data_IF_835960069952
#
_entry.id   IF_835960069952
#
_cell.length_a   1.000
_cell.length_b   1.000
_cell.length_c   1.000
_cell.angle_alpha   90.00
_cell.angle_beta   90.00
_cell.angle_gamma   90.00
#
_symmetry.space_group_name_H-M   'P 1'
#
loop_
_entity.id
_entity.type
_entity.pdbx_description
1 polymer ?
#
# COMPACT_ATOMS: atom_id res chain seq x y z
N UNK A 1 -9.44 5.15 8.84
CA UNK A 1 -9.62 3.49 8.45
C UNK A 1 -7.85 3.11 7.93
N UNK A 2 -7.39 2.61 8.86
CA UNK A 2 -5.79 2.17 8.17
C UNK A 2 -5.15 3.21 8.86
N UNK A 3 -5.03 4.00 9.91
CA UNK A 3 -4.41 4.87 10.69
C UNK A 3 -3.43 6.44 9.40
N UNK A 4 -4.49 6.34 8.28
CA UNK A 4 -4.69 7.65 7.76
C UNK A 4 -5.49 8.71 8.60
N UNK A 5 -6.46 8.82 9.82
CA UNK A 5 -7.10 9.33 10.23
C UNK A 5 -6.88 8.59 11.71
N UNK A 6 -7.16 9.41 12.98
CA UNK A 6 -7.02 9.55 14.14
C UNK A 6 -8.15 9.13 14.67
N UNK A 7 -8.14 8.32 15.60
CA UNK A 7 -9.33 8.42 16.57
C UNK A 7 -9.98 9.64 17.48
N UNK A 8 -11.26 9.51 17.25
CA UNK A 8 -11.48 10.81 18.09
C UNK A 8 -11.93 10.45 19.54
N UNK A 9 -12.13 9.02 19.81
CA UNK A 9 -11.91 8.81 20.94
C UNK A 9 -11.74 7.22 20.76
N UNK A 10 -11.26 6.40 22.28
CA UNK A 10 -10.85 4.60 21.74
C UNK A 10 -9.73 4.40 21.61
N UNK A 11 -9.56 2.69 21.24
CA UNK A 11 -7.90 2.18 20.94
C UNK A 11 -8.32 1.90 19.91
N UNK A 12 -7.71 1.96 18.55
CA UNK A 12 -7.47 1.02 17.61
C UNK A 12 -6.18 0.32 17.68
N UNK A 13 -6.32 -1.09 18.08
CA UNK A 13 -5.27 -2.16 18.13
C UNK A 13 -5.29 -2.88 16.88
N UNK A 14 -4.28 -3.02 16.25
CA UNK A 14 -3.77 -3.70 15.26
C UNK A 14 -3.07 -4.65 14.67
N UNK A 15 -3.10 -5.82 14.73
CA UNK A 15 -2.58 -7.13 15.31
C UNK A 15 -2.17 -7.21 16.90
N UNK A 16 -3.18 -7.03 17.66
CA UNK A 16 -2.99 -6.79 19.08
C UNK A 16 -2.50 -5.71 20.02
N UNK A 17 -1.51 -4.43 19.10
CA UNK A 17 -0.65 -3.57 19.06
C UNK A 17 -1.30 -2.30 19.03
N UNK A 18 -1.83 -1.10 20.12
CA UNK A 18 -2.60 -0.17 20.30
C UNK A 18 -1.65 0.86 19.06
N UNK A 19 -2.18 1.74 18.69
CA UNK A 19 -1.90 2.14 17.66
C UNK A 19 -1.78 3.91 17.28
N UNK A 20 -2.45 4.01 18.43
CA UNK A 20 -2.43 5.32 19.05
C UNK A 20 -1.45 6.31 19.50
N UNK A 21 -0.49 5.17 20.21
CA UNK A 21 1.14 5.61 20.77
C UNK A 21 2.10 5.97 19.64
N UNK A 22 1.98 4.99 18.35
CA UNK A 22 2.86 5.18 17.74
C UNK A 22 3.48 6.61 16.99
N UNK A 23 4.78 6.68 16.67
CA UNK A 23 5.32 7.97 16.36
C UNK A 23 4.91 7.87 14.67
N UNK A 24 5.62 8.91 14.11
CA UNK A 24 4.77 8.99 12.77
C UNK A 24 5.32 7.95 11.98
N UNK A 25 7.34 7.93 12.49
CA UNK A 25 7.53 6.78 11.86
C UNK A 25 7.25 5.17 11.50
N UNK A 26 6.49 5.18 12.79
CA UNK A 26 5.87 3.98 13.49
C UNK A 26 4.94 3.89 12.14
N UNK A 27 4.31 4.50 12.08
CA UNK A 27 2.67 4.66 12.00
C UNK A 27 3.34 4.16 10.04
N UNK A 28 4.43 5.22 9.45
CA UNK A 28 4.58 5.12 8.15
C UNK A 28 5.14 3.25 7.79
N UNK A 29 5.90 2.82 8.79
CA UNK A 29 5.76 1.28 8.67
C UNK A 29 5.06 0.64 8.71
N UNK A 30 4.02 0.81 9.72
CA UNK A 30 3.05 -0.33 9.41
C UNK A 30 2.12 -0.08 8.25
N UNK A 31 1.80 1.00 7.81
CA UNK A 31 1.00 1.64 6.54
C UNK A 31 1.81 0.70 5.34
N UNK A 32 3.11 0.59 5.72
CA UNK A 32 3.27 -0.04 4.34
C UNK A 32 3.98 -1.43 4.35
N UNK A 33 4.11 -2.29 5.78
CA UNK A 33 3.98 -3.39 5.56
C UNK A 33 2.86 -4.22 5.67
N UNK A 34 1.68 -3.68 6.22
CA UNK A 34 0.40 -4.27 6.76
C UNK A 34 -0.94 -3.76 6.50
N UNK A 35 -0.85 -2.76 5.43
CA UNK A 35 -1.97 -1.92 4.93
C UNK A 35 -1.63 -2.21 3.35
N UNK A 36 -2.62 -2.80 2.65
CA UNK A 36 -3.00 -2.34 1.23
C UNK A 36 -4.28 -1.49 1.07
N UNK A 37 -4.28 -0.19 0.35
CA UNK A 37 -5.32 0.87 0.58
C UNK A 37 -5.50 0.91 -0.45
N UNK A 38 -7.06 0.33 -1.47
CA UNK A 38 -7.76 0.47 -2.15
C UNK A 38 -8.60 1.93 -1.91
N UNK A 39 -8.48 2.73 -2.58
CA UNK A 39 -9.11 4.17 -2.28
C UNK A 39 -10.48 3.88 -3.62
N UNK A 40 -11.55 4.45 -3.18
CA UNK A 40 -13.03 4.76 -3.84
C UNK A 40 -12.57 6.12 -4.81
N UNK A 41 -11.42 7.01 -4.61
CA UNK A 41 -10.99 8.31 -5.50
C UNK A 41 -9.77 7.94 -5.97
N UNK A 42 -9.56 8.14 -6.96
CA UNK A 42 -8.09 8.23 -7.62
C UNK A 42 -7.15 9.13 -7.51
N UNK A 43 -6.22 8.34 -6.15
CA UNK A 43 -5.09 9.28 -5.97
C UNK A 43 -3.57 8.44 -6.48
N UNK A 44 -4.18 7.93 -7.85
CA UNK A 44 -3.18 7.65 -8.40
C UNK A 44 -1.96 9.02 -8.68
N UNK A 45 -0.88 8.82 -8.36
CA UNK A 45 0.10 9.48 -8.89
C UNK A 45 -0.18 10.39 -10.50
N UNK A 46 -0.62 11.27 -10.28
CA UNK A 46 -1.12 11.62 -11.45
C UNK A 46 -0.17 11.57 -13.19
N UNK A 47 1.11 11.13 -13.27
CA UNK A 47 2.17 11.26 -13.86
C UNK A 47 2.81 9.70 -13.94
N UNK A 48 2.44 8.92 -13.79
CA UNK A 48 2.42 7.60 -13.37
C UNK A 48 2.03 6.24 -14.27
N UNK A 49 2.24 5.23 -14.98
CA UNK A 49 1.25 4.32 -15.67
C UNK A 49 1.47 3.25 -14.22
N UNK A 50 0.55 2.62 -14.67
CA UNK A 50 0.44 1.62 -13.66
C UNK A 50 1.29 0.29 -13.08
N UNK A 51 2.21 0.75 -14.34
CA UNK A 51 3.88 -0.08 -14.50
C UNK A 51 4.44 0.38 -13.76
N UNK A 52 4.78 1.80 -13.90
CA UNK A 52 5.96 2.67 -12.92
C UNK A 52 5.70 2.73 -11.53
N UNK A 53 4.40 2.69 -10.75
CA UNK A 53 3.78 2.70 -9.70
C UNK A 53 4.16 1.77 -9.40
N UNK A 54 3.68 0.26 -9.80
CA UNK A 54 4.03 -1.14 -9.47
C UNK A 54 6.14 -1.41 -8.94
N UNK A 55 6.47 -0.56 -10.22
CA UNK A 55 8.36 -0.93 -9.71
C UNK A 55 8.64 0.35 -9.08
N UNK A 56 7.77 1.33 -8.18
CA UNK A 56 8.30 2.29 -7.83
C UNK A 56 8.21 1.00 -6.49
N UNK A 57 6.70 0.34 -6.24
CA UNK A 57 6.68 0.14 -4.64
C UNK A 57 7.87 -1.21 -4.75
N UNK A 58 7.91 -1.96 -5.68
CA UNK A 58 9.23 -2.88 -5.84
C UNK A 58 10.57 -2.21 -5.15
N UNK A 59 10.57 -1.31 -5.66
CA UNK A 59 12.42 -0.31 -5.13
C UNK A 59 11.88 -0.18 -3.53
N UNK A 60 10.72 0.23 -3.53
CA UNK A 60 10.80 0.60 -1.73
C UNK A 60 10.58 -0.62 -0.89
N UNK A 61 10.37 -2.08 -1.42
CA UNK A 61 10.22 -2.92 -0.98
C UNK A 61 11.80 -3.80 -0.92
N UNK A 62 12.56 -3.77 0.03
CA UNK A 62 13.97 -4.15 0.05
C UNK A 62 13.87 -5.53 0.24
N UNK A 63 12.51 -6.57 0.31
CA UNK A 63 12.60 -7.72 0.08
C UNK A 63 12.84 -8.41 -0.97
N UNK A 64 13.53 -9.45 -0.85
CA UNK A 64 13.73 -10.10 -2.17
C UNK A 64 12.64 -10.93 -2.65
N UNK A 65 11.14 -10.42 -2.69
CA UNK A 65 10.49 -11.68 -3.48
C UNK A 65 9.05 -10.45 -4.05
N UNK A 66 9.30 -10.06 -5.40
CA UNK A 66 8.64 -9.80 -6.52
C UNK A 66 8.98 -9.66 -8.05
N UNK A 67 9.80 -10.88 -8.36
CA UNK A 67 9.41 -11.19 -9.57
C UNK A 67 8.70 -12.02 -10.68
N UNK A 68 8.52 -12.82 -9.63
CA UNK A 68 7.30 -14.10 -10.15
C UNK A 68 5.28 -13.63 -9.94
N UNK A 69 5.56 -12.77 -9.20
CA UNK A 69 4.07 -13.02 -9.17
C UNK A 69 3.42 -11.54 -10.00
N UNK A 70 4.33 -10.73 -10.84
CA UNK A 70 4.05 -9.62 -11.65
C UNK A 70 3.20 -10.05 -12.54
N UNK A 71 3.54 -11.13 -13.52
CA UNK A 71 2.60 -10.90 -14.12
C UNK A 71 1.18 -12.10 -14.37
N UNK A 72 1.33 -12.81 -13.30
CA UNK A 72 0.09 -13.31 -13.02
C UNK A 72 -0.62 -12.46 -11.81
N UNK A 73 -0.19 -11.28 -11.21
CA UNK A 73 -1.10 -9.96 -11.33
C UNK A 73 -1.57 -9.39 -12.00
N UNK A 74 -1.08 -8.99 -13.33
CA UNK A 74 -1.34 -8.54 -14.11
C UNK A 74 -2.25 -8.80 -14.96
N UNK A 75 -2.77 -10.39 -15.36
CA UNK A 75 -3.42 -10.83 -15.27
C UNK A 75 -4.95 -11.43 -14.70
N UNK A 76 -4.56 -11.47 -13.43
CA UNK A 76 -5.38 -11.46 -12.65
C UNK A 76 -6.34 -10.35 -12.29
N UNK A 77 -5.59 -9.28 -12.96
CA UNK A 77 -6.52 -7.92 -12.72
C UNK A 77 -7.19 -7.14 -13.98
N UNK A 78 -6.89 -8.29 -15.25
CA UNK A 78 -7.00 -7.59 -16.11
C UNK A 78 -6.37 -6.46 -17.26
N UNK A 79 -5.31 -6.50 -16.46
CA UNK A 79 -4.32 -5.23 -16.58
C UNK A 79 -3.58 -4.65 -17.75
N UNK A 80 -3.81 -6.02 -18.89
CA UNK A 80 -2.77 -6.10 -19.96
C UNK A 80 -3.36 -4.80 -20.97
N UNK A 81 -4.70 -4.68 -21.16
CA UNK A 81 -5.15 -3.83 -21.72
C UNK A 81 -5.03 -2.23 -21.67
N UNK A 82 -4.51 -2.15 -20.29
CA UNK A 82 -4.43 -0.61 -19.65
C UNK A 82 -2.85 -0.20 -19.76
N UNK A 83 -1.83 -0.75 -20.61
CA UNK A 83 -0.41 -0.29 -20.37
C UNK A 83 0.20 0.27 -20.66
N UNK A 84 -0.75 1.21 -21.67
CA UNK A 84 -0.45 2.50 -22.81
C UNK A 84 -0.90 3.58 -21.75
#
# INVERSE_FOLDING_TARGET
>A
LGQLQEASSGKILVKGEETGSLTEKEKTNLRFREFGFILQASNLIPFLTVKEQLDLIDRLDKGKNSKSDRKELFDLLDLEKVQD
#
